data_IF_082183024759
#
_entry.id   IF_082183024759
#
_cell.length_a   1.000
_cell.length_b   1.000
_cell.length_c   1.000
_cell.angle_alpha   90.00
_cell.angle_beta   90.00
_cell.angle_gamma   90.00
#
_symmetry.space_group_name_H-M   'P 1'
#
loop_
_entity.id
_entity.type
_entity.pdbx_description
1 polymer ?
#
# COMPACT_ATOMS: atom_id res chain seq x y z
N UNK A 1 -68.62 36.26 30.72
CA UNK A 1 -68.36 35.60 29.20
C UNK A 1 -66.95 35.60 29.63
N UNK A 2 -65.84 34.79 29.91
CA UNK A 2 -64.50 34.99 29.97
C UNK A 2 -63.92 34.05 28.06
N UNK A 3 -63.44 34.92 27.56
CA UNK A 3 -63.01 34.41 26.06
C UNK A 3 -61.69 33.30 26.77
N UNK A 4 -61.38 31.92 26.29
CA UNK A 4 -60.04 31.42 26.92
C UNK A 4 -59.76 31.36 25.61
N UNK A 5 -58.62 32.18 25.39
CA UNK A 5 -57.48 31.84 23.84
C UNK A 5 -56.43 30.55 24.40
N UNK A 6 -56.64 29.69 23.52
CA UNK A 6 -55.76 28.99 23.12
C UNK A 6 -54.49 29.34 22.45
N UNK A 7 -53.59 29.11 23.23
CA UNK A 7 -52.18 28.91 22.26
C UNK A 7 -51.89 27.90 21.66
N UNK A 8 -51.46 27.87 20.60
CA UNK A 8 -51.54 26.66 19.43
C UNK A 8 -49.41 26.84 19.98
N UNK A 9 -48.83 25.62 20.52
CA UNK A 9 -47.63 25.41 20.26
C UNK A 9 -47.15 24.89 18.89
N UNK A 10 -46.51 25.62 18.11
CA UNK A 10 -45.87 24.59 16.93
C UNK A 10 -44.79 24.30 17.45
N UNK A 11 -44.48 23.27 17.72
CA UNK A 11 -43.04 22.61 17.69
C UNK A 11 -42.42 22.05 16.45
N UNK A 12 -41.64 23.17 16.12
CA UNK A 12 -40.70 22.91 14.90
C UNK A 12 -39.65 22.11 15.31
N UNK A 13 -39.91 20.82 14.19
CA UNK A 13 -38.40 19.57 14.42
C UNK A 13 -37.86 20.43 13.67
N UNK A 14 -36.82 20.76 14.05
CA UNK A 14 -35.40 20.92 12.97
C UNK A 14 -34.78 19.56 13.17
N UNK A 15 -35.03 19.06 11.50
CA UNK A 15 -34.16 17.99 10.66
C UNK A 15 -32.95 18.44 10.60
N UNK A 16 -32.05 18.52 11.54
CA UNK A 16 -30.45 18.24 10.87
C UNK A 16 -29.84 17.24 9.75
N UNK A 17 -30.22 17.51 8.76
CA UNK A 17 -29.82 16.55 7.68
C UNK A 17 -28.01 16.79 7.77
N UNK A 18 -27.36 15.44 8.58
CA UNK A 18 -26.18 15.37 8.55
C UNK A 18 -26.12 14.68 6.84
N UNK A 19 -25.56 15.38 6.11
CA UNK A 19 -24.77 15.11 4.87
C UNK A 19 -23.61 14.28 5.46
N UNK A 20 -23.59 12.83 5.78
CA UNK A 20 -22.92 12.22 5.06
C UNK A 20 -21.60 12.21 3.95
N UNK A 21 -20.80 13.15 4.12
CA UNK A 21 -19.79 13.37 3.06
C UNK A 21 -19.11 11.99 3.05
N UNK A 22 -19.49 11.32 2.38
CA UNK A 22 -18.69 9.60 1.64
C UNK A 22 -17.48 10.71 0.83
N UNK A 23 -16.32 10.83 1.69
CA UNK A 23 -15.28 10.77 0.83
C UNK A 23 -14.95 9.47 0.04
N UNK A 24 -14.94 9.90 -1.50
CA UNK A 24 -14.92 8.40 -2.52
C UNK A 24 -13.27 7.88 -1.96
N UNK A 25 -13.96 6.88 -1.61
CA UNK A 25 -12.67 5.55 -1.08
C UNK A 25 -11.39 5.64 -1.92
N UNK A 26 -10.98 5.77 -2.51
CA UNK A 26 -9.71 6.03 -3.60
C UNK A 26 -9.10 4.33 -3.76
N UNK A 27 -9.84 3.92 -5.34
CA UNK A 27 -9.82 2.85 -5.40
C UNK A 27 -8.04 2.39 -5.58
N UNK A 28 -8.13 1.41 -4.91
CA UNK A 28 -6.64 0.53 -4.90
C UNK A 28 -5.68 0.86 -6.21
N UNK A 29 -4.57 0.85 -5.52
CA UNK A 29 -3.35 0.29 -7.20
C UNK A 29 -3.36 -0.94 -7.31
N UNK A 30 -4.21 -2.01 -7.32
CA UNK A 30 -4.11 -3.52 -7.58
C UNK A 30 -3.70 -4.09 -8.89
N UNK A 31 -3.14 -3.16 -9.84
CA UNK A 31 -2.56 -3.84 -11.49
C UNK A 31 -1.21 -4.15 -10.94
N UNK A 32 -1.21 -5.34 -11.08
CA UNK A 32 0.27 -6.08 -11.16
C UNK A 32 1.16 -5.44 -12.61
N UNK A 33 2.67 -4.88 -11.78
CA UNK A 33 3.50 -4.80 -12.89
C UNK A 33 4.61 -6.04 -12.58
N UNK A 34 5.37 -6.70 -13.77
CA UNK A 34 6.30 -7.37 -13.54
C UNK A 34 7.63 -6.27 -13.28
N UNK A 35 8.40 -7.35 -12.37
CA UNK A 35 9.36 -7.07 -12.18
C UNK A 35 10.90 -7.93 -12.11
N UNK A 36 11.65 -7.25 -12.26
CA UNK A 36 12.65 -7.91 -12.67
C UNK A 36 14.34 -7.39 -12.04
N UNK A 37 14.62 -8.25 -11.04
CA UNK A 37 15.68 -7.56 -10.17
C UNK A 37 17.04 -8.92 -10.54
N UNK A 38 18.08 -8.00 -10.96
CA UNK A 38 19.11 -8.53 -11.43
C UNK A 38 20.27 -8.28 -10.41
N UNK A 39 20.73 -8.86 -9.67
CA UNK A 39 21.43 -8.46 -8.57
C UNK A 39 23.04 -8.72 -8.67
N UNK A 40 23.46 -7.54 -8.83
CA UNK A 40 24.66 -7.34 -9.50
C UNK A 40 25.68 -7.29 -8.08
N UNK A 41 26.96 -6.54 -8.08
CA UNK A 41 27.93 -6.51 -6.88
C UNK A 41 27.72 -5.81 -6.03
N UNK A 42 26.54 -4.46 -6.28
CA UNK A 42 25.60 -4.04 -5.40
C UNK A 42 24.54 -4.54 -4.50
N UNK A 43 24.20 -5.79 -4.94
CA UNK A 43 23.32 -6.66 -4.68
C UNK A 43 21.88 -5.89 -4.39
N UNK A 44 21.47 -4.56 -4.82
CA UNK A 44 20.25 -3.51 -4.63
C UNK A 44 19.57 -3.41 -6.01
N UNK A 45 18.35 -3.76 -6.47
CA UNK A 45 17.91 -3.62 -7.33
C UNK A 45 16.26 -2.57 -7.18
N UNK A 46 15.55 -1.87 -8.14
CA UNK A 46 14.43 -1.37 -7.71
C UNK A 46 13.90 -1.51 -8.66
N UNK A 47 12.51 -1.63 -8.72
CA UNK A 47 11.22 -1.02 -9.94
C UNK A 47 11.10 0.38 -9.94
N UNK A 48 10.50 0.98 -10.97
CA UNK A 48 10.18 2.47 -10.83
C UNK A 48 8.69 2.54 -9.96
N UNK A 49 8.65 3.64 -9.77
CA UNK A 49 7.93 4.29 -8.55
C UNK A 49 6.26 4.11 -9.36
N UNK A 50 5.18 3.85 -8.42
CA UNK A 50 3.92 3.58 -8.73
C UNK A 50 3.02 4.46 -7.72
N UNK A 51 1.86 4.96 -7.83
CA UNK A 51 0.60 5.29 -7.15
C UNK A 51 0.72 4.59 -6.19
N UNK A 52 0.72 5.03 -4.79
CA UNK A 52 -0.19 4.37 -3.82
C UNK A 52 -1.41 4.69 -3.48
N UNK A 53 -2.30 4.28 -3.24
CA UNK A 53 -3.80 5.20 -3.39
C UNK A 53 -4.76 5.16 -1.84
N UNK A 54 -3.83 3.46 -1.45
CA UNK A 54 -4.62 3.29 0.57
C UNK A 54 -3.83 2.70 0.90
N UNK A 55 -3.74 3.11 2.35
CA UNK A 55 -3.08 2.03 3.54
C UNK A 55 -2.56 0.67 3.33
N UNK A 56 -3.44 -0.10 2.22
CA UNK A 56 -3.28 -1.74 2.27
C UNK A 56 -1.62 -1.93 2.26
N UNK A 57 -1.26 -2.89 2.26
CA UNK A 57 -0.15 -3.72 2.07
C UNK A 57 0.58 -3.71 0.02
N UNK A 58 1.51 -3.45 0.73
CA UNK A 58 2.25 -4.06 -0.87
C UNK A 58 1.81 -5.57 -1.21
N UNK A 59 1.23 -5.74 -2.24
CA UNK A 59 1.56 -7.49 -2.77
C UNK A 59 3.01 -7.58 -3.86
N UNK A 60 2.91 -8.87 -3.36
CA UNK A 60 4.44 -9.20 -4.65
C UNK A 60 3.99 -10.88 -4.56
N UNK A 61 4.20 -11.12 -5.98
CA UNK A 61 4.41 -12.49 -6.50
C UNK A 61 5.67 -12.76 -7.22
N UNK A 62 5.92 -13.65 -6.26
CA UNK A 62 7.60 -14.41 -7.03
C UNK A 62 7.55 -15.49 -7.40
N UNK A 63 8.08 -15.36 -8.77
CA UNK A 63 7.97 -16.64 -9.90
C UNK A 63 9.44 -17.62 -10.02
N UNK A 64 10.98 -16.55 -9.68
CA UNK A 64 12.10 -16.77 -9.76
C UNK A 64 12.52 -16.26 -8.58
N UNK A 65 13.56 -17.02 -8.05
CA UNK A 65 14.22 -15.92 -6.48
C UNK A 65 15.77 -16.56 -6.83
N UNK A 66 16.49 -15.96 -6.69
CA UNK A 66 18.15 -16.61 -6.13
C UNK A 66 18.17 -17.22 -5.08
N UNK A 67 19.24 -18.10 -5.19
CA UNK A 67 19.59 -19.18 -4.28
C UNK A 67 19.79 -18.47 -2.70
N UNK A 68 18.81 -19.34 -1.90
CA UNK A 68 19.04 -18.61 -0.63
C UNK A 68 17.82 -17.60 -0.45
N UNK A 69 17.33 -17.16 -1.04
CA UNK A 69 16.07 -16.34 -1.18
C UNK A 69 17.05 -14.63 -1.60
N UNK A 70 15.61 -13.83 -1.24
CA UNK A 70 16.63 -12.02 -1.37
C UNK A 70 15.11 -11.62 -0.54
N UNK A 71 15.98 -10.31 0.51
CA UNK A 71 15.43 -9.36 1.13
C UNK A 71 14.68 -8.47 0.50
N UNK A 72 13.52 -7.87 0.63
CA UNK A 72 12.23 -7.35 -0.42
C UNK A 72 12.34 -6.09 0.47
N UNK A 73 11.64 -4.91 -0.27
CA UNK A 73 11.55 -3.67 0.87
C UNK A 73 10.41 -2.87 0.08
N UNK A 74 9.81 -2.21 0.74
CA UNK A 74 8.71 -0.84 -0.12
C UNK A 74 9.60 0.17 0.63
N UNK A 75 9.73 1.30 -0.20
CA UNK A 75 10.08 2.31 -0.51
C UNK A 75 9.23 3.15 -0.80
N UNK A 76 9.13 4.29 0.08
CA UNK A 76 7.93 5.64 -0.62
C UNK A 76 8.77 6.86 -0.74
N UNK A 77 7.29 7.40 -1.45
CA UNK A 77 7.77 8.95 -2.12
C UNK A 77 6.86 9.62 -2.11
N UNK A 78 7.05 11.24 -1.65
CA UNK A 78 5.92 12.22 -2.33
C UNK A 78 5.72 12.54 -3.70
N UNK A 79 6.35 12.18 -4.49
CA UNK A 79 6.44 12.37 -5.85
C UNK A 79 7.22 11.05 -6.63
N UNK A 80 6.52 10.66 -7.95
CA UNK A 80 7.47 9.68 -8.88
C UNK A 80 8.73 9.93 -8.82
N UNK A 81 9.14 10.94 -8.73
CA UNK A 81 11.06 11.44 -9.10
C UNK A 81 11.29 12.24 -7.83
N UNK A 82 11.02 11.72 -6.90
CA UNK A 82 11.02 12.69 -4.82
C UNK A 82 12.42 11.90 -4.75
N UNK A 83 12.44 11.67 -3.43
CA UNK A 83 13.44 11.28 -2.66
C UNK A 83 13.08 9.76 -2.12
N UNK A 84 13.32 8.76 -2.34
CA UNK A 84 12.70 7.52 -2.04
C UNK A 84 13.43 7.06 -0.40
N UNK A 85 12.21 6.76 0.27
CA UNK A 85 12.62 6.60 1.72
C UNK A 85 12.41 4.82 1.92
N UNK A 86 12.79 4.14 2.98
CA UNK A 86 12.74 2.63 2.97
C UNK A 86 11.41 3.06 4.40
N UNK A 87 10.35 2.30 4.10
CA UNK A 87 8.48 2.31 4.76
C UNK A 87 9.04 0.88 4.98
N UNK A 88 9.35 -0.10 4.74
CA UNK A 88 8.93 -1.24 5.45
C UNK A 88 9.20 -1.61 6.49
N UNK A 89 8.21 -2.16 7.15
CA UNK A 89 8.34 -2.99 8.62
C UNK A 89 9.06 -3.95 8.85
N UNK A 90 10.25 -3.87 9.25
CA UNK A 90 10.94 -5.10 10.00
C UNK A 90 11.58 -5.20 8.01
N UNK A 91 12.38 -6.79 8.82
CA UNK A 91 13.26 -7.03 6.71
C UNK A 91 12.82 -7.74 6.58
N UNK A 92 11.48 -8.33 5.89
CA UNK A 92 11.19 -9.27 4.94
C UNK A 92 11.99 -10.03 4.36
N UNK A 93 12.14 -11.46 3.76
CA UNK A 93 12.99 -12.06 3.36
C UNK A 93 11.86 -13.19 2.24
N UNK A 94 11.92 -12.93 0.92
CA UNK A 94 11.18 -13.96 -0.06
C UNK A 94 12.19 -15.04 0.44
N UNK A 95 11.80 -16.22 0.30
CA UNK A 95 12.50 -17.50 0.39
C UNK A 95 11.98 -18.90 -0.45
N UNK A 96 10.78 -18.50 -0.97
CA UNK A 96 10.31 -19.33 -1.75
C UNK A 96 9.37 -18.55 -2.85
N UNK A 97 9.25 -19.36 -4.19
CA UNK A 97 8.17 -18.67 -5.41
C UNK A 97 6.52 -18.50 -4.55
N UNK A 98 6.02 -17.81 -4.26
CA UNK A 98 4.54 -17.71 -3.59
C UNK A 98 3.81 -16.47 -4.08
N UNK A 99 2.77 -15.98 -3.28
CA UNK A 99 2.13 -15.08 -3.14
C UNK A 99 2.39 -13.64 -2.08
N UNK A 100 2.78 -12.92 -1.49
CA UNK A 100 2.84 -12.55 0.00
C UNK A 100 2.38 -11.03 -0.11
N UNK A 101 2.03 -10.86 0.85
CA UNK A 101 1.91 -9.19 1.51
C UNK A 101 3.05 -8.77 2.13
N UNK A 102 3.74 -7.39 2.26
CA UNK A 102 4.53 -6.39 2.88
C UNK A 102 4.21 -5.56 3.27
N UNK A 103 3.96 -5.73 4.71
CA UNK A 103 3.24 -4.47 5.32
C UNK A 103 4.45 -3.10 5.79
N UNK A 104 4.10 -1.88 5.10
CA UNK A 104 4.61 -0.98 4.64
C UNK A 104 3.91 0.25 5.52
N UNK A 105 4.69 1.47 5.89
CA UNK A 105 3.83 2.63 5.87
C UNK A 105 4.12 3.93 5.52
N UNK A 106 4.30 3.33 3.70
CA UNK A 106 4.24 4.55 2.71
C UNK A 106 2.78 5.67 2.81
N UNK A 107 1.82 5.00 2.93
CA UNK A 107 0.63 5.76 2.89
C UNK A 107 0.42 6.68 4.13
N UNK A 108 0.48 6.38 5.06
CA UNK A 108 0.82 6.35 6.68
C UNK A 108 1.66 7.64 7.08
N UNK A 109 2.72 7.65 6.19
CA UNK A 109 3.97 8.96 6.61
C UNK A 109 3.68 9.73 5.33
N UNK A 110 2.23 9.81 4.35
CA UNK A 110 1.51 10.81 3.61
C UNK A 110 2.74 10.85 2.07
N UNK A 111 3.12 9.72 2.11
CA UNK A 111 3.69 9.51 0.90
C UNK A 111 2.65 9.03 -0.48
N UNK A 112 2.83 9.14 -1.64
CA UNK A 112 1.72 8.67 -2.50
C UNK A 112 1.86 7.84 -3.65
N UNK A 113 3.85 7.78 -3.49
CA UNK A 113 4.19 6.79 -4.38
C UNK A 113 4.95 5.93 -3.60
N UNK A 114 4.97 4.62 -4.42
CA UNK A 114 5.93 3.28 -3.62
C UNK A 114 6.34 2.88 -4.73
N UNK A 115 7.78 2.43 -4.80
CA UNK A 115 8.64 0.99 -5.19
C UNK A 115 8.69 0.34 -4.51
N UNK A 116 9.15 -1.05 -5.51
CA UNK A 116 9.39 -2.17 -4.64
C UNK A 116 10.97 -2.12 -4.82
N UNK A 117 11.97 -2.99 -3.87
CA UNK A 117 13.00 -3.15 -3.99
C UNK A 117 13.69 -4.55 -3.15
N UNK A 118 15.12 -5.03 -4.09
CA UNK A 118 15.18 -6.19 -3.70
C UNK A 118 16.69 -5.86 -3.37
N UNK A 119 17.06 -6.88 -2.19
CA UNK A 119 18.64 -7.07 -2.05
C UNK A 119 18.77 -8.70 -1.89
N UNK A 120 20.00 -8.62 -1.98
CA UNK A 120 20.44 -10.10 -2.24
C UNK A 120 22.49 -10.24 -2.53
N UNK A 121 22.70 -10.57 -1.46
CA UNK A 121 24.42 -10.36 -1.33
C UNK A 121 25.43 -11.39 -2.47
N UNK A 122 24.41 -12.26 -2.95
CA UNK A 122 24.90 -13.00 -4.49
C UNK A 122 25.00 -12.27 -5.88
N UNK A 123 26.18 -12.24 -6.27
CA UNK A 123 26.17 -11.27 -7.54
C UNK A 123 25.50 -12.72 -8.69
N UNK A 124 25.33 -12.18 -10.05
CA UNK A 124 24.73 -12.63 -10.69
C UNK A 124 23.58 -13.62 -10.89
N UNK A 125 22.41 -12.90 -9.44
CA UNK A 125 21.09 -13.89 -9.31
C UNK A 125 20.40 -13.28 -9.89
N UNK A 126 19.40 -13.93 -9.90
CA UNK A 126 17.92 -12.86 -10.38
C UNK A 126 16.70 -12.83 -9.57
N UNK A 127 15.64 -12.12 -9.24
CA UNK A 127 14.35 -12.28 -8.92
C UNK A 127 13.36 -11.90 -9.68
N UNK A 128 12.27 -12.69 -10.31
CA UNK A 128 11.12 -12.48 -11.13
C UNK A 128 9.77 -12.56 -10.55
N UNK A 129 8.93 -11.86 -11.11
CA UNK A 129 7.36 -11.94 -10.72
C UNK A 129 6.56 -10.39 -11.05
N UNK A 130 5.57 -10.41 -10.39
CA UNK A 130 5.02 -9.33 -10.47
C UNK A 130 4.30 -8.57 -8.96
N UNK A 131 4.13 -7.35 -8.64
CA UNK A 131 3.76 -6.54 -7.98
C UNK A 131 3.03 -5.82 -8.03
N UNK A 132 1.53 -5.02 -7.16
CA UNK A 132 1.31 -4.10 -7.02
C UNK A 132 1.22 -3.33 -5.61
N UNK A 133 1.62 -2.08 -5.55
CA UNK A 133 1.42 -0.94 -4.36
C UNK A 133 0.27 -1.14 -3.26
N UNK A 134 -0.65 -1.56 -3.53
CA UNK A 134 -1.57 -1.51 -3.11
C UNK A 134 -2.62 -3.00 -3.23
N UNK A 135 -3.01 -3.48 -2.53
CA UNK A 135 -3.31 -4.97 -2.11
C UNK A 135 -4.98 -5.33 -1.96
N UNK A 136 -5.26 -6.46 -2.29
CA UNK A 136 -7.29 -6.83 -2.15
C UNK A 136 -6.43 -8.02 -2.17
N UNK A 137 -7.80 -8.93 -1.02
CA UNK A 137 -7.52 -10.48 -0.95
C UNK A 137 -6.64 -11.15 0.59
N UNK A 138 -6.57 -12.36 1.42
CA UNK A 138 -5.71 -12.54 1.90
C UNK A 138 -4.29 -13.19 1.47
N UNK A 139 -3.53 -13.06 1.75
CA UNK A 139 -2.27 -13.67 0.91
C UNK A 139 -1.27 -13.56 2.83
N UNK A 140 -0.61 -14.50 2.69
CA UNK A 140 1.33 -14.68 3.67
C UNK A 140 1.56 -13.65 3.77
N UNK A 141 2.04 -12.92 5.14
CA UNK A 141 2.68 -11.25 5.28
C UNK A 141 4.14 -12.18 5.60
N UNK A 142 4.72 -11.58 4.69
CA UNK A 142 5.88 -11.66 4.99
C UNK A 142 7.18 -11.11 6.11
N UNK A 143 6.05 -9.96 6.92
CA UNK A 143 6.71 -9.27 8.24
C UNK A 143 5.39 -9.05 8.93
N UNK A 144 4.52 -9.93 9.68
CA UNK A 144 3.60 -9.92 10.41
C UNK A 144 3.86 -9.35 11.64
#
# INVERSE_FOLDING_TARGET
>A
MKKTKKLLAILGTSMIAVSAFSLPASAANISDTNYTFNFNWVGQANTSGRGKQNASSTYIKCNQLPNGGFRVYVDGATSSTGSWTDRTIGQPKVTRTDEFLINQLVYENGERYARLGGYCFMASQSAKGCWSPDSVGSYPVLNP
#
